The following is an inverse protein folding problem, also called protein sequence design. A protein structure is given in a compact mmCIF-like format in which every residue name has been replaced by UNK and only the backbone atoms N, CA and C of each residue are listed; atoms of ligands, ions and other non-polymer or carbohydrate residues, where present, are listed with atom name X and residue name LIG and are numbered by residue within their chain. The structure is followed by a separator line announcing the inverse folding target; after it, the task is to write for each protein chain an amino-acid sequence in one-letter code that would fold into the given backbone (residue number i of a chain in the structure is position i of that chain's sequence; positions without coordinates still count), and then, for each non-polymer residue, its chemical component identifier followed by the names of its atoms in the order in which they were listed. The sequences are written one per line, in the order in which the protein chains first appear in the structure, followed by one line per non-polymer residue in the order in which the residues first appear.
data_IF_733614887823
#
_entry.id   IF_733614887823
#
_cell.length_a   1.000
_cell.length_b   1.000
_cell.length_c   1.000
_cell.angle_alpha   90.00
_cell.angle_beta   90.00
_cell.angle_gamma   90.00
#
_symmetry.space_group_name_H-M   'P 1'
#
loop_
_entity.id
_entity.type
_entity.pdbx_description
1 polymer ?
#
# COMPACT_ATOMS: atom_id res chain seq x y z
N UNK A 1 -4.60 15.58 8.80
CA UNK A 1 -5.31 14.76 8.77
C UNK A 1 -4.81 13.73 8.93
N UNK A 2 -5.08 12.77 9.09
CA UNK A 2 -4.44 11.28 8.53
C UNK A 2 -3.78 11.19 7.43
N UNK A 3 -2.36 10.89 7.14
CA UNK A 3 -2.14 10.47 5.87
C UNK A 3 -2.05 9.35 5.00
N UNK A 4 -2.87 8.13 5.99
CA UNK A 4 -3.28 6.63 5.16
C UNK A 4 -4.79 6.98 4.68
N UNK A 5 -5.50 6.01 3.94
CA UNK A 5 -6.64 5.92 3.64
C UNK A 5 -6.51 4.04 3.63
N UNK A 6 -7.86 4.04 4.00
CA UNK A 6 -8.49 2.40 3.65
C UNK A 6 -9.66 2.07 2.85
N UNK A 7 -9.59 0.87 2.51
CA UNK A 7 -10.69 0.64 1.41
C UNK A 7 -11.00 -0.62 2.21
N UNK A 8 -12.37 -0.97 2.36
CA UNK A 8 -12.88 -2.07 2.37
C UNK A 8 -13.86 -2.82 1.69
N UNK A 9 -13.80 -3.94 1.24
CA UNK A 9 -14.53 -4.67 0.51
C UNK A 9 -14.96 -6.44 0.72
N UNK A 10 -16.55 -6.53 0.98
CA UNK A 10 -16.23 -8.25 0.88
C UNK A 10 -16.60 -8.74 -0.40
N UNK A 11 -16.25 -10.13 -1.09
CA UNK A 11 -16.16 -10.72 -2.21
C UNK A 11 -16.34 -12.19 -1.82
N UNK A 12 -17.27 -13.09 -2.48
CA UNK A 12 -17.56 -14.17 -2.22
C UNK A 12 -17.10 -15.00 -0.76
N UNK A 13 -17.04 -14.28 0.03
CA UNK A 13 -17.28 -14.65 2.10
C UNK A 13 -15.72 -14.22 2.55
N UNK A 14 -15.24 -13.78 1.04
CA UNK A 14 -13.68 -12.85 2.21
C UNK A 14 -13.89 -11.26 2.35
N UNK A 15 -13.30 -11.34 3.34
CA UNK A 15 -12.97 -9.70 3.63
C UNK A 15 -12.16 -9.41 2.92
N UNK A 16 -11.48 -8.24 2.18
CA UNK A 16 -10.19 -7.39 1.78
C UNK A 16 -10.62 -5.93 1.71
N UNK A 17 -9.35 -5.86 2.45
CA UNK A 17 -8.85 -4.77 3.12
C UNK A 17 -7.82 -3.90 2.51
N UNK A 18 -7.72 -3.06 2.28
CA UNK A 18 -6.50 -2.19 1.58
C UNK A 18 -6.42 -0.87 2.10
N UNK A 19 -5.02 -0.93 2.89
CA UNK A 19 -4.55 0.51 3.91
C UNK A 19 -3.50 1.06 2.82
N UNK A 20 -3.94 1.77 2.88
CA UNK A 20 -3.06 2.83 1.59
C UNK A 20 -1.85 4.31 2.26
N UNK A 21 -0.74 4.43 1.75
CA UNK A 21 0.23 5.48 2.34
C UNK A 21 0.65 5.56 0.80
N UNK A 22 1.11 7.04 1.39
CA UNK A 22 2.06 7.66 0.34
C UNK A 22 3.62 7.34 0.50
N UNK A 23 4.19 6.83 -0.64
CA UNK A 23 5.45 6.74 -0.04
C UNK A 23 6.19 7.46 -0.89
N UNK A 24 6.91 8.67 0.13
CA UNK A 24 7.82 9.77 -1.07
C UNK A 24 9.16 8.96 -1.22
N UNK A 25 8.97 8.74 -3.08
CA UNK A 25 10.20 8.08 -3.43
C UNK A 25 11.31 9.46 -3.04
N UNK A 26 12.29 8.96 -2.02
CA UNK A 26 13.23 9.74 -2.25
C UNK A 26 13.92 9.96 -0.58
N UNK A 27 13.39 8.88 0.58
CA UNK A 27 13.98 9.03 1.58
C UNK A 27 15.40 8.26 1.75
N UNK A 28 15.69 7.64 0.39
CA UNK A 28 17.58 6.78 0.46
C UNK A 28 18.15 7.65 -0.75
N UNK A 29 18.85 8.86 0.18
CA UNK A 29 20.41 9.13 -0.09
C UNK A 29 20.15 10.40 -1.89
N UNK A 30 20.15 11.54 -1.43
CA UNK A 30 20.19 12.53 -2.22
C UNK A 30 21.77 12.02 -2.36
N UNK A 31 22.25 11.31 -3.56
CA UNK A 31 23.79 11.67 -3.95
C UNK A 31 23.26 12.52 -5.34
N UNK A 32 23.84 13.89 -5.38
CA UNK A 32 23.18 14.71 -6.65
C UNK A 32 23.68 14.39 -7.78
N UNK A 33 22.94 14.01 -8.86
CA UNK A 33 22.75 13.75 -9.82
C UNK A 33 21.84 15.02 -10.40
N UNK A 34 22.48 15.80 -11.44
CA UNK A 34 21.50 17.08 -12.27
C UNK A 34 20.64 16.19 -13.49
N UNK A 35 19.96 15.85 -13.01
CA UNK A 35 18.94 15.39 -14.61
C UNK A 35 17.65 15.99 -14.04
N UNK A 36 17.30 16.98 -14.32
CA UNK A 36 15.81 17.36 -14.73
C UNK A 36 14.68 16.90 -15.16
N UNK A 37 14.67 15.63 -14.83
CA UNK A 37 13.59 14.11 -15.48
C UNK A 37 13.77 13.08 -14.27
N UNK A 38 14.35 13.56 -13.09
CA UNK A 38 13.10 12.75 -12.14
C UNK A 38 11.65 12.93 -11.91
N UNK A 39 11.03 12.20 -12.93
CA UNK A 39 9.69 12.47 -13.21
C UNK A 39 9.02 12.11 -11.32
N UNK A 40 8.34 13.00 -10.86
CA UNK A 40 7.89 12.96 -9.91
C UNK A 40 6.89 11.27 -9.37
N UNK A 41 7.73 10.54 -9.84
CA UNK A 41 6.68 9.31 -9.96
C UNK A 41 6.37 9.01 -8.16
N UNK A 42 5.16 9.80 -7.59
CA UNK A 42 5.17 9.46 -6.63
C UNK A 42 4.15 7.84 -6.38
N UNK A 43 4.97 7.19 -5.32
CA UNK A 43 4.64 5.66 -5.15
C UNK A 43 3.46 5.79 -4.48
N UNK A 44 2.80 5.21 -4.16
CA UNK A 44 1.88 4.64 -2.99
C UNK A 44 2.38 3.14 -2.24
N UNK A 45 2.20 3.17 -1.44
CA UNK A 45 2.76 2.09 -0.88
C UNK A 45 1.12 0.82 -0.39
N UNK A 46 0.24 -0.66 -0.70
CA UNK A 46 -0.47 -0.53 -0.25
C UNK A 46 -0.44 -1.78 0.44
N UNK A 47 -0.92 -1.77 1.85
CA UNK A 47 -1.27 -3.25 2.63
C UNK A 47 -2.50 -3.79 2.11
N UNK A 48 -2.22 -5.28 1.43
CA UNK A 48 -3.53 -5.63 0.94
C UNK A 48 -3.77 -7.09 2.21
N UNK A 49 -4.79 -7.01 2.99
CA UNK A 49 -4.96 -8.15 3.94
C UNK A 49 -6.60 -8.48 3.09
N UNK A 50 -6.36 -9.80 3.32
CA UNK A 50 -7.26 -11.20 3.11
C UNK A 50 -8.03 -11.72 4.31
N UNK A 51 -9.20 -11.91 4.46
CA UNK A 51 -9.86 -12.76 5.69
C UNK A 51 -10.80 -13.59 5.08
N UNK A 52 -10.74 -14.69 5.27
CA UNK A 52 -11.70 -15.90 5.08
C UNK A 52 -12.53 -16.18 6.31
N UNK A 53 -13.34 -15.75 6.23
CA UNK A 53 -14.71 -15.68 7.83
C UNK A 53 -13.51 -15.38 9.10
N UNK A 54 -14.05 -15.71 9.75
CA UNK A 54 -13.26 -15.66 11.71
C UNK A 54 -12.04 -16.52 11.07
N UNK A 55 -11.39 -16.99 9.96
CA UNK A 55 -10.18 -17.66 9.46
C UNK A 55 -8.68 -17.07 9.71
N UNK A 56 -7.39 -17.36 9.38
CA UNK A 56 -6.16 -16.71 8.99
C UNK A 56 -6.54 -15.89 7.77
N UNK A 57 -5.41 -15.31 8.00
CA UNK A 57 -5.28 -13.63 7.21
C UNK A 57 -4.92 -13.68 6.22
N UNK A 58 -4.42 -13.82 5.27
CA UNK A 58 -2.90 -13.16 4.09
C UNK A 58 -2.61 -11.73 4.07
N UNK A 59 -1.61 -11.34 4.40
CA UNK A 59 -1.35 -9.53 4.36
C UNK A 59 -0.12 -9.65 3.00
N UNK A 60 -0.31 -8.85 2.37
CA UNK A 60 0.40 -8.71 1.06
C UNK A 60 1.20 -7.14 1.13
N UNK A 61 2.13 -6.74 1.42
CA UNK A 61 3.35 -5.65 0.99
C UNK A 61 3.14 -5.15 -0.36
N UNK A 62 2.67 -4.21 -0.48
CA UNK A 62 2.71 -4.07 -2.32
C UNK A 62 3.25 -2.43 -2.32
N UNK A 63 3.90 -2.17 -3.74
CA UNK A 63 4.62 -0.92 -3.55
C UNK A 63 3.46 -0.84 -5.13
N UNK A 64 2.90 0.50 -5.66
CA UNK A 64 2.23 0.78 -6.85
C UNK A 64 3.58 2.02 -7.51
N UNK A 65 3.83 1.75 -8.26
CA UNK A 65 4.73 2.23 -9.46
C UNK A 65 3.69 2.79 -11.19
N UNK A 66 4.13 3.95 -11.89
CA UNK A 66 3.55 3.82 -13.03
C UNK A 66 3.02 2.55 -13.64
N UNK A 67 4.31 1.76 -13.46
CA UNK A 67 4.15 0.37 -14.39
C UNK A 67 3.29 -0.82 -14.45
N UNK A 68 2.98 -0.94 -12.83
CA UNK A 68 1.94 -1.52 -11.87
C UNK A 68 2.47 -1.90 -10.73
N UNK A 69 1.99 -2.90 -9.64
CA UNK A 69 2.08 -3.11 -8.40
C UNK A 69 3.23 -4.19 -8.41
N UNK A 70 3.64 -4.08 -7.79
CA UNK A 70 5.52 -5.12 -7.13
C UNK A 70 4.53 -5.12 -5.57
N UNK A 71 4.74 -7.09 -5.58
CA UNK A 71 4.62 -7.71 -3.95
C UNK A 71 5.89 -7.57 -3.45
N UNK A 72 6.13 -6.81 -2.28
CA UNK A 72 7.67 -6.63 -1.94
C UNK A 72 7.41 -7.83 -0.87
N UNK A 73 6.13 -8.36 -0.04
CA UNK A 73 6.46 -9.28 1.14
C UNK A 73 4.78 -9.85 1.35
N UNK A 74 5.04 -11.03 2.03
CA UNK A 74 3.45 -11.48 2.67
C UNK A 74 3.70 -12.43 3.67
N UNK A 75 2.59 -11.85 3.89
CA UNK A 75 2.61 -12.84 5.55
C UNK A 75 1.76 -13.51 5.86
N UNK A 76 1.05 -14.39 6.76
CA UNK A 76 -0.06 -14.89 7.37
C UNK A 76 0.03 -14.72 8.39
N UNK A 77 -0.95 -13.74 9.29
CA UNK A 77 -1.62 -14.16 10.44
C UNK A 77 -2.93 -15.24 10.44
N UNK A 78 -2.72 -15.49 11.83
CA UNK A 78 -3.75 -15.93 12.46
C UNK A 78 -5.02 -14.90 12.65
N UNK A 79 -6.42 -15.48 12.81
CA UNK A 79 -7.71 -15.38 13.46
C UNK A 79 -7.09 -13.54 13.82
N UNK A 80 -8.00 -12.60 13.87
CA UNK A 80 -8.16 -11.15 14.43
C UNK A 80 -8.26 -11.62 16.03
N UNK A 81 -7.48 -10.75 16.69
CA UNK A 81 -7.20 -10.91 18.14
C UNK A 81 -6.21 -12.28 18.89
N UNK A 82 -5.83 -12.80 17.68
CA UNK A 82 -5.13 -14.30 18.52
C UNK A 82 -3.85 -13.71 18.79
N UNK A 83 -3.12 -13.60 19.09
CA UNK A 83 -1.64 -13.50 20.25
C UNK A 83 -0.78 -14.32 19.55
N UNK A 84 -1.03 -15.95 18.38
CA UNK A 84 -0.38 -16.47 18.10
C UNK A 84 -0.19 -16.15 16.62
N UNK A 85 0.83 -15.90 16.52
CA UNK A 85 1.97 -15.20 15.22
C UNK A 85 2.14 -17.02 14.63
N UNK A 86 1.95 -16.86 13.57
CA UNK A 86 1.97 -18.09 12.84
C UNK A 86 3.80 -18.78 13.20
N UNK A 87 4.06 -20.18 13.21
CA UNK A 87 5.22 -20.55 13.66
C UNK A 87 6.82 -20.00 12.29
N UNK A 88 5.88 -19.82 11.48
CA UNK A 88 6.67 -19.87 10.36
C UNK A 88 6.18 -18.78 9.67
N UNK A 89 6.66 -17.61 8.94
CA UNK A 89 6.56 -16.54 8.31
C UNK A 89 6.33 -17.16 6.82
N UNK A 90 6.86 -17.64 6.58
CA UNK A 90 7.04 -18.31 5.05
C UNK A 90 8.50 -17.44 4.50
N UNK A 91 8.74 -17.85 3.28
CA UNK A 91 10.37 -17.48 2.54
C UNK A 91 9.88 -15.95 2.01
N UNK A 92 10.95 -15.20 1.37
CA UNK A 92 10.56 -13.93 1.19
C UNK A 92 10.21 -14.18 -0.64
N UNK A 93 9.70 -13.38 -0.87
CA UNK A 93 8.49 -13.43 -2.03
C UNK A 93 9.32 -13.62 -3.05
N UNK A 94 10.71 -12.75 -3.66
CA UNK A 94 11.07 -13.36 -4.77
C UNK A 94 12.06 -14.68 -4.69
N UNK A 95 12.06 -15.15 -3.62
CA UNK A 95 12.98 -16.72 -3.14
C UNK A 95 11.36 -17.97 -3.85
N UNK A 96 10.48 -17.18 -3.78
CA UNK A 96 9.45 -18.00 -4.48
C UNK A 96 9.74 -18.84 -5.93
N UNK A 97 9.26 -19.66 -6.38
CA UNK A 97 8.61 -20.14 -7.66
C UNK A 97 8.29 -18.91 -8.28
N UNK A 98 8.57 -18.88 -10.08
CA UNK A 98 8.30 -17.59 -10.77
C UNK A 98 6.48 -17.84 -10.95
N UNK A 99 6.12 -19.14 -11.27
CA UNK A 99 4.49 -19.11 -11.32
C UNK A 99 4.20 -19.31 -10.06
N UNK A 100 4.49 -19.18 -9.03
CA UNK A 100 3.35 -19.39 -7.74
C UNK A 100 3.71 -17.76 -7.57
N UNK A 101 4.97 -16.53 -7.59
CA UNK A 101 5.11 -15.71 -7.85
C UNK A 101 4.09 -14.74 -8.62
N UNK A 102 3.59 -15.32 -10.13
CA UNK A 102 2.16 -14.86 -10.84
C UNK A 102 0.72 -15.19 -10.54
N UNK A 103 1.04 -16.34 -9.66
CA UNK A 103 -0.28 -16.62 -9.35
C UNK A 103 -1.02 -15.85 -8.54
N UNK A 104 0.36 -15.53 -7.77
CA UNK A 104 -0.16 -14.18 -6.65
C UNK A 104 -0.44 -12.97 -6.73
N UNK A 105 0.05 -12.03 -8.32
CA UNK A 105 -0.27 -11.26 -8.76
C UNK A 105 -1.67 -11.72 -8.63
N UNK A 106 -2.25 -12.91 -9.66
CA UNK A 106 -2.95 -13.20 -10.41
C UNK A 106 -4.79 -13.35 -9.03
N UNK A 107 -4.24 -13.47 -8.14
CA UNK A 107 -4.99 -13.57 -6.86
C UNK A 107 -4.89 -12.28 -6.33
N UNK A 108 -4.43 -11.22 -6.74
CA UNK A 108 -4.90 -9.73 -6.27
C UNK A 108 -5.47 -8.77 -7.22
N UNK A 109 -5.25 -9.56 -8.27
CA UNK A 109 -6.46 -8.76 -9.35
C UNK A 109 -7.42 -9.66 -9.42
N UNK A 110 -7.74 -10.60 -9.38
CA UNK A 110 -8.94 -11.11 -8.78
C UNK A 110 -10.27 -10.29 -7.87
N UNK A 111 -9.19 -9.63 -6.80
CA UNK A 111 -9.70 -9.22 -5.73
C UNK A 111 -10.05 -7.73 -6.13
N UNK A 112 -9.62 -7.16 -7.21
CA UNK A 112 -9.73 -6.07 -7.45
C UNK A 112 -8.39 -5.16 -7.12
N UNK A 113 -7.24 -5.53 -6.91
CA UNK A 113 -6.56 -4.97 -6.74
C UNK A 113 -5.51 -4.93 -8.07
N UNK A 114 -5.82 -3.85 -9.08
CA UNK A 114 -5.91 -3.64 -10.65
C UNK A 114 -4.72 -2.04 -10.47
N UNK A 115 -3.99 -2.16 -12.07
CA UNK A 115 -3.37 -1.07 -12.47
C UNK A 115 -4.51 -0.01 -12.47
N UNK A 116 -5.66 -0.26 -13.29
CA UNK A 116 -6.40 0.93 -12.92
C UNK A 116 -7.24 1.87 -11.49
N UNK A 117 -7.29 0.49 -10.26
CA UNK A 117 -7.41 1.02 -8.79
C UNK A 117 -5.96 1.67 -8.33
N UNK A 118 -4.67 1.18 -8.63
CA UNK A 118 -4.25 1.57 -8.17
C UNK A 118 -3.38 3.00 -8.82
N UNK A 119 -3.62 2.70 -10.15
CA UNK A 119 -3.68 4.63 -10.33
C UNK A 119 -4.24 5.30 -9.83
N UNK A 120 -5.77 5.16 -9.50
CA UNK A 120 -6.77 6.24 -9.26
C UNK A 120 -6.59 6.68 -7.48
N UNK A 121 -6.00 5.73 -6.76
CA UNK A 121 -6.07 5.68 -5.35
C UNK A 121 -4.32 6.26 -5.61
N UNK A 122 -3.33 6.48 -6.53
CA UNK A 122 -1.99 8.13 -6.44
C UNK A 122 -3.08 8.70 -6.74
N UNK A 123 -3.37 9.19 -7.92
CA UNK A 123 -4.17 10.62 -7.92
C UNK A 123 -5.01 11.26 -6.62
N UNK A 124 -5.99 9.77 -5.71
CA UNK A 124 -6.69 10.65 -4.91
C UNK A 124 -5.31 10.48 -3.63
N UNK A 125 -4.68 9.92 -3.47
CA UNK A 125 -3.48 10.32 -2.20
C UNK A 125 -2.79 11.79 -2.52
N UNK A 126 -2.41 11.84 -3.39
CA UNK A 126 -1.59 13.24 -4.42
C UNK A 126 -2.85 14.82 -4.02
N UNK A 127 -3.80 14.41 -4.46
CA UNK A 127 -4.64 15.22 -4.09
C UNK A 127 -5.23 15.53 -2.66
N UNK A 128 -5.26 14.57 -1.76
CA UNK A 128 -5.28 14.27 -0.40
C UNK A 128 -4.11 15.38 0.04
N UNK A 129 -3.22 14.72 0.06
CA UNK A 129 -1.88 15.25 0.66
C UNK A 129 -1.68 17.00 0.80
N UNK A 130 -2.28 17.64 -0.98
CA UNK A 130 -2.09 18.82 -1.32
C UNK A 130 -2.82 19.46 -0.56
N UNK A 131 -4.53 19.16 -0.39
CA UNK A 131 -5.16 19.87 0.84
C UNK A 131 -4.66 19.76 1.80
N UNK A 132 -3.92 18.84 2.84
CA UNK A 132 -3.82 18.48 3.99
C UNK A 132 -2.78 19.82 4.05
N UNK A 133 -1.64 19.84 3.18
CA UNK A 133 -0.29 20.45 3.08
C UNK A 133 -1.42 21.79 3.75
N UNK A 134 -2.21 22.52 2.52
CA UNK A 134 -2.88 23.77 2.69
C UNK A 134 -3.75 24.19 3.78
N UNK A 135 -4.19 22.94 4.26
CA UNK A 135 -4.71 22.94 5.94
C UNK A 135 -3.68 22.97 7.02
N UNK A 136 -2.60 22.23 7.05
CA UNK A 136 -1.58 22.57 7.78
C UNK A 136 -1.06 23.54 7.70
N UNK A 137 -0.49 24.66 6.51
CA UNK A 137 -0.27 26.37 6.69
C UNK A 137 -1.30 26.81 7.00
N UNK A 138 -2.75 26.65 6.62
CA UNK A 138 -3.65 27.75 7.45
C UNK A 138 -3.77 27.43 9.13
N UNK A 139 -3.16 26.18 9.26
CA UNK A 139 -3.48 25.68 10.86
C UNK A 139 -2.10 26.51 11.95
N UNK A 140 -1.00 26.77 10.78
CA UNK A 140 0.42 27.28 11.21
C UNK A 140 0.14 28.57 11.50
N UNK A 141 -0.02 29.41 10.40
CA UNK A 141 -0.51 30.77 10.11
C UNK A 141 -1.52 31.22 11.65
N UNK A 142 -2.67 30.72 11.82
CA UNK A 142 -3.33 31.20 12.69
C UNK A 142 -2.47 30.67 14.35
N UNK A 143 -1.96 29.49 14.05
CA UNK A 143 -0.75 29.64 15.62
C UNK A 143 0.57 30.66 15.87
N UNK A 144 0.93 31.18 14.67
CA UNK A 144 2.11 31.87 14.87
C UNK A 144 1.20 33.76 15.10
N UNK A 145 0.00 33.78 14.56
CA UNK A 145 -0.70 35.26 14.58
C UNK A 145 -1.75 35.33 16.37
N UNK A 146 -1.68 33.83 16.84
CA UNK A 146 -1.79 34.28 18.30
C UNK A 146 -1.11 34.34 19.32
#
# INVERSE_FOLDING_TARGET
GDQTITLKRELNGESIEVLVHMSVAGEHDQEDDDDDNKSDQVEISLTVTVTKGDGPRLEFTCIGYSEGITIEGMLMKGPEGSSKELPYEGPEFTDLDENLQREFHGYLERRGITMSLQNFLREYMMKKEGKEYVNWLKNMKEFVQN
#
